data_IF_289739756571
#
_entry.id   IF_289739756571
#
_cell.length_a   1.000
_cell.length_b   1.000
_cell.length_c   1.000
_cell.angle_alpha   90.00
_cell.angle_beta   90.00
_cell.angle_gamma   90.00
#
_symmetry.space_group_name_H-M   'P 1'
#
loop_
_entity.id
_entity.type
_entity.pdbx_description
1 polymer ?
#
# COMPACT_ATOMS: atom_id res chain seq x y z
N UNK A 1 -0.01 23.75 7.68
CA UNK A 1 -1.17 23.88 7.28
C UNK A 1 -2.21 22.46 7.18
N UNK A 2 -2.81 21.35 7.44
CA UNK A 2 -3.55 20.09 7.90
C UNK A 2 -4.51 20.06 6.78
N UNK A 3 -5.04 18.61 7.01
CA UNK A 3 -5.98 18.17 5.83
C UNK A 3 -7.51 19.28 6.22
N UNK A 4 -8.05 19.48 6.94
CA UNK A 4 -9.13 20.11 6.98
C UNK A 4 -8.94 21.75 6.44
N UNK A 5 -8.08 22.25 7.09
CA UNK A 5 -7.11 23.68 5.88
C UNK A 5 -7.47 23.48 4.28
N UNK A 6 -7.18 22.59 3.89
CA UNK A 6 -6.96 21.88 2.43
C UNK A 6 -8.16 21.76 1.87
N UNK A 7 -9.00 20.75 2.47
CA UNK A 7 -10.12 20.35 2.03
C UNK A 7 -11.11 20.30 3.54
N UNK A 8 -11.96 21.74 3.30
CA UNK A 8 -12.64 21.69 4.55
C UNK A 8 -13.86 20.56 4.51
N UNK A 9 -14.31 19.79 4.08
CA UNK A 9 -15.03 18.52 3.53
C UNK A 9 -14.54 17.37 3.86
N UNK A 10 -13.38 17.57 4.44
CA UNK A 10 -12.80 15.83 4.96
C UNK A 10 -13.49 15.35 5.87
N UNK A 11 -13.80 13.98 6.05
CA UNK A 11 -14.32 13.49 6.99
C UNK A 11 -13.15 12.00 7.43
N UNK A 12 -12.43 11.83 6.47
CA UNK A 12 -11.06 10.94 6.95
C UNK A 12 -10.38 11.15 6.10
N UNK A 13 -9.05 10.84 7.21
CA UNK A 13 -7.81 10.87 6.19
C UNK A 13 -7.11 9.83 6.94
N UNK A 14 -6.42 9.43 5.84
CA UNK A 14 -5.72 8.09 5.44
C UNK A 14 -3.98 8.22 5.15
N UNK A 15 -3.32 8.42 6.66
CA UNK A 15 -1.88 8.49 6.41
C UNK A 15 -1.36 7.18 6.34
N UNK A 16 -0.52 6.72 5.50
CA UNK A 16 0.35 6.07 4.87
C UNK A 16 2.08 5.98 4.99
N UNK A 17 2.47 6.54 6.39
CA UNK A 17 4.08 6.46 6.66
C UNK A 17 4.81 5.69 6.49
N UNK A 18 5.53 5.55 6.20
CA UNK A 18 6.88 4.65 5.99
C UNK A 18 7.25 3.11 6.94
N UNK A 19 6.49 3.39 8.35
CA UNK A 19 6.50 2.65 9.24
C UNK A 19 4.97 2.33 10.20
N UNK A 20 4.26 3.11 9.68
CA UNK A 20 2.89 3.55 10.55
C UNK A 20 1.70 3.78 9.61
N UNK A 21 0.83 3.16 10.04
CA UNK A 21 -0.32 3.96 9.11
C UNK A 21 -1.18 4.11 10.12
N UNK A 22 -2.21 5.55 9.67
CA UNK A 22 -3.80 6.20 10.50
C UNK A 22 -4.57 6.60 10.19
N UNK A 23 -5.94 6.10 10.76
CA UNK A 23 -7.09 6.40 10.22
C UNK A 23 -7.78 7.45 11.18
N UNK A 24 -7.84 8.56 10.44
CA UNK A 24 -8.10 9.26 11.25
C UNK A 24 -9.71 9.99 10.81
N UNK A 25 -10.73 10.16 11.92
CA UNK A 25 -12.16 10.45 11.53
C UNK A 25 -12.06 12.12 11.69
N UNK A 26 -12.61 12.98 11.02
CA UNK A 26 -12.61 14.74 11.09
C UNK A 26 -13.90 14.51 11.00
N UNK A 27 -14.35 15.59 12.30
CA UNK A 27 -15.29 16.24 12.81
C UNK A 27 -15.70 17.20 11.98
N UNK A 28 -17.09 17.86 11.99
CA UNK A 28 -17.58 19.31 11.04
C UNK A 28 -16.34 20.49 11.66
N UNK A 29 -15.88 20.33 12.39
CA UNK A 29 -15.27 21.75 13.08
C UNK A 29 -14.12 21.67 12.51
N UNK A 30 -13.05 20.26 12.51
CA UNK A 30 -12.10 19.91 11.99
C UNK A 30 -11.68 19.18 13.27
N UNK A 31 -12.18 19.42 14.00
CA UNK A 31 -11.67 17.96 15.60
C UNK A 31 -11.25 17.18 15.31
N UNK A 32 -9.84 15.87 15.66
CA UNK A 32 -10.27 14.49 15.48
C UNK A 32 -11.63 13.54 16.33
N UNK A 33 -12.34 12.89 15.49
CA UNK A 33 -13.32 12.48 16.60
C UNK A 33 -12.77 11.22 16.84
N UNK A 34 -12.10 10.22 15.64
CA UNK A 34 -11.85 8.77 16.45
C UNK A 34 -10.20 9.16 15.62
N UNK A 35 -9.43 8.25 16.14
CA UNK A 35 -7.52 8.24 15.91
C UNK A 35 -7.53 6.52 15.94
N UNK A 36 -7.34 5.67 14.63
CA UNK A 36 -6.99 4.24 15.09
C UNK A 36 -5.60 5.11 14.23
N UNK A 37 -4.18 3.63 14.71
CA UNK A 37 -3.08 3.37 14.34
C UNK A 37 -2.43 2.01 14.09
N UNK A 38 -1.79 1.68 13.12
CA UNK A 38 -0.63 0.47 13.03
C UNK A 38 0.20 0.54 12.75
N UNK A 39 1.24 0.40 14.08
CA UNK A 39 2.55 0.63 14.38
C UNK A 39 3.41 -0.61 14.19
N UNK A 40 2.78 -1.64 14.06
CA UNK A 40 2.87 -2.59 15.05
C UNK A 40 3.62 -3.83 13.14
N UNK A 41 3.08 -3.16 12.64
CA UNK A 41 2.76 -4.59 10.81
C UNK A 41 3.49 -3.61 10.03
N UNK A 42 4.17 -4.10 9.08
CA UNK A 42 4.86 -3.14 7.98
C UNK A 42 3.77 -3.64 6.76
N UNK A 43 2.90 -4.63 7.13
CA UNK A 43 2.23 -5.03 5.74
C UNK A 43 1.03 -3.58 5.36
N UNK A 44 0.97 -3.21 6.34
CA UNK A 44 0.02 -1.84 6.06
C UNK A 44 0.58 0.23 5.67
N UNK A 45 2.35 -0.52 5.90
CA UNK A 45 3.04 0.14 5.49
C UNK A 45 3.42 0.94 4.85
N UNK A 46 4.67 2.06 3.65
CA UNK A 46 5.05 2.76 2.93
C UNK A 46 6.36 1.65 3.19
N UNK A 47 6.80 0.79 3.96
CA UNK A 47 7.96 -0.19 3.90
C UNK A 47 7.35 -1.65 3.73
N UNK A 48 6.21 -1.66 3.22
CA UNK A 48 5.80 -2.79 2.44
C UNK A 48 6.00 -2.64 0.94
N UNK A 49 5.49 -1.76 0.36
CA UNK A 49 5.55 -1.60 -1.19
C UNK A 49 6.97 -1.32 -1.42
N UNK A 50 8.06 -0.41 -0.35
CA UNK A 50 9.36 -0.52 -0.77
C UNK A 50 9.90 -1.70 -0.57
N UNK A 51 10.03 -3.14 -0.19
CA UNK A 51 10.44 -4.09 -0.16
C UNK A 51 9.95 -4.95 -0.95
N UNK A 52 8.62 -4.39 -1.56
CA UNK A 52 8.24 -5.10 -3.34
C UNK A 52 8.70 -4.87 -4.28
N UNK A 53 8.61 -3.43 -4.31
CA UNK A 53 9.51 -3.16 -5.38
C UNK A 53 11.08 -3.34 -5.74
N UNK A 54 11.56 -3.44 -4.30
CA UNK A 54 13.22 -4.04 -4.86
C UNK A 54 13.50 -5.49 -4.83
N UNK A 55 12.14 -5.84 -4.43
CA UNK A 55 12.17 -7.52 -4.95
C UNK A 55 11.81 -8.09 -6.97
N UNK A 56 11.54 -6.73 -6.82
CA UNK A 56 11.26 -6.87 -8.53
C UNK A 56 12.30 -5.81 -9.36
N UNK A 57 13.16 -5.91 -8.58
CA UNK A 57 14.12 -4.48 -8.87
C UNK A 57 13.86 -3.39 -9.19
N UNK A 58 12.55 -2.88 -9.04
CA UNK A 58 12.85 -1.78 -9.17
C UNK A 58 12.60 -0.33 -8.11
N UNK A 59 12.87 0.71 -7.95
CA UNK A 59 12.70 1.87 -6.57
C UNK A 59 11.06 1.99 -6.71
N UNK A 60 11.16 2.23 -5.94
CA UNK A 60 9.65 2.41 -5.18
C UNK A 60 8.58 3.39 -6.03
N UNK A 61 9.56 5.07 -6.25
CA UNK A 61 9.19 5.70 -7.14
C UNK A 61 8.34 5.37 -8.41
N UNK A 62 9.12 4.38 -9.10
CA UNK A 62 8.84 3.50 -10.42
C UNK A 62 7.48 2.53 -10.19
N UNK A 63 7.29 2.19 -8.69
CA UNK A 63 6.59 0.92 -8.56
C UNK A 63 4.69 0.54 -8.94
N UNK A 64 4.42 2.30 -8.98
CA UNK A 64 3.11 2.81 -9.35
C UNK A 64 3.15 2.90 -10.50
N UNK A 65 3.84 3.45 -11.79
CA UNK A 65 3.82 3.47 -12.78
C UNK A 65 4.55 1.60 -13.40
N UNK A 66 4.94 1.14 -12.93
CA UNK A 66 5.08 0.02 -13.41
C UNK A 66 4.18 -1.06 -13.56
N UNK A 67 3.17 -0.88 -12.21
CA UNK A 67 1.85 -1.38 -11.60
C UNK A 67 0.81 -1.05 -12.93
N UNK A 68 0.79 0.27 -13.03
CA UNK A 68 -0.15 0.58 -14.01
C UNK A 68 -0.07 0.22 -15.45
N UNK A 69 1.31 0.46 -16.05
CA UNK A 69 1.26 -0.63 -17.59
C UNK A 69 1.20 -2.08 -17.44
N UNK A 70 0.42 -2.73 -16.76
CA UNK A 70 -0.14 -4.02 -16.65
C UNK A 70 -1.32 -4.02 -17.53
N UNK A 71 -0.94 -4.87 -18.76
CA UNK A 71 -2.23 -5.23 -19.95
C UNK A 71 -2.88 -6.46 -19.19
N UNK A 72 -2.30 -7.40 -18.60
CA UNK A 72 -3.00 -8.40 -18.04
C UNK A 72 -3.53 -8.15 -16.59
N UNK A 73 -4.66 -9.49 -16.17
CA UNK A 73 -4.99 -9.14 -14.85
C UNK A 73 -4.44 -9.17 -13.41
N UNK A 74 -4.34 -9.18 -12.39
CA UNK A 74 -3.26 -8.72 -11.64
C UNK A 74 -3.00 -9.88 -10.41
N UNK A 75 -1.81 -10.31 -10.91
CA UNK A 75 -1.76 -11.40 -9.95
C UNK A 75 -2.48 -11.79 -8.17
N UNK A 76 -2.87 -12.41 -7.59
CA UNK A 76 -3.34 -12.86 -6.45
C UNK A 76 -2.12 -13.02 -5.32
N UNK A 77 -1.88 -11.91 -5.13
CA UNK A 77 -0.74 -12.26 -3.30
C UNK A 77 -1.63 -12.54 -2.50
N UNK A 78 -1.58 -13.94 -2.00
CA UNK A 78 -1.73 -14.88 -0.87
C UNK A 78 -1.20 -14.12 0.71
N UNK A 79 -0.16 -13.37 0.84
CA UNK A 79 -0.08 -13.01 1.61
C UNK A 79 0.83 -11.71 2.21
N UNK A 80 0.19 -10.74 2.93
CA UNK A 80 0.59 -9.90 2.95
C UNK A 80 1.44 -9.73 4.63
N UNK A 81 1.78 -10.67 4.68
CA UNK A 81 2.63 -10.52 5.99
C UNK A 81 4.14 -9.91 5.10
N UNK A 82 4.63 -9.14 5.08
CA UNK A 82 6.30 -9.34 3.91
C UNK A 82 7.21 -9.73 4.35
N UNK A 83 7.62 -10.40 4.93
CA UNK A 83 8.93 -11.72 4.42
C UNK A 83 7.86 -12.67 4.06
N UNK A 84 6.79 -13.31 3.99
CA UNK A 84 6.29 -14.38 2.80
C UNK A 84 5.90 -13.30 1.48
N UNK A 85 5.58 -12.11 1.80
CA UNK A 85 4.92 -11.63 0.19
C UNK A 85 6.24 -11.50 -0.40
N UNK A 86 7.58 -11.47 0.23
CA UNK A 86 8.55 -11.18 -0.35
C UNK A 86 9.35 -12.56 -1.46
N UNK A 87 8.92 -13.64 -0.67
CA UNK A 87 9.44 -15.18 -1.14
C UNK A 87 8.51 -15.23 -2.45
N UNK A 88 6.84 -15.26 -2.27
CA UNK A 88 6.06 -15.45 -3.11
C UNK A 88 6.22 -14.32 -4.60
N UNK A 89 6.65 -13.02 -4.43
CA UNK A 89 7.11 -12.01 -5.37
C UNK A 89 8.61 -12.56 -6.40
N UNK A 90 9.49 -13.06 -5.15
CA UNK A 90 10.37 -13.90 -5.64
C UNK A 90 9.91 -15.12 -6.52
N UNK A 91 9.36 -15.82 -6.17
CA UNK A 91 8.48 -16.97 -6.77
C UNK A 91 8.04 -16.78 -8.17
N UNK A 92 7.22 -15.66 -7.98
CA UNK A 92 5.88 -15.34 -8.96
C UNK A 92 7.04 -14.91 -10.99
N UNK A 93 8.26 -13.78 -10.31
CA UNK A 93 8.79 -13.44 -11.06
C UNK A 93 9.80 -14.85 -11.53
N UNK A 94 10.16 -15.92 -11.07
CA UNK A 94 10.68 -17.13 -11.33
C UNK A 94 10.37 -17.91 -11.89
N UNK A 95 8.78 -18.15 -12.07
CA UNK A 95 7.57 -18.71 -13.26
C UNK A 95 7.62 -18.35 -13.97
N UNK A 96 7.66 -16.54 -14.50
CA UNK A 96 7.77 -16.14 -15.59
C UNK A 96 6.74 -15.16 -15.32
N UNK A 97 5.81 -15.01 -15.00
CA UNK A 97 4.63 -14.19 -14.10
C UNK A 97 5.10 -12.52 -15.12
N UNK A 98 4.12 -11.76 -15.21
CA UNK A 98 4.55 -10.77 -15.81
C UNK A 98 4.48 -9.75 -14.59
N UNK A 99 5.78 -9.34 -14.42
CA UNK A 99 5.96 -8.06 -13.45
C UNK A 99 5.28 -7.09 -12.79
N UNK A 100 4.71 -6.66 -14.04
CA UNK A 100 3.31 -5.24 -14.09
C UNK A 100 2.74 -6.05 -13.54
N UNK A 101 1.61 -7.27 -13.37
CA UNK A 101 0.40 -8.04 -13.33
C UNK A 101 0.83 -7.99 -11.74
N UNK A 102 1.97 -8.51 -11.08
CA UNK A 102 2.69 -9.18 -10.15
C UNK A 102 2.49 -7.61 -9.30
N UNK A 103 3.18 -6.80 -9.88
CA UNK A 103 3.04 -5.25 -8.89
C UNK A 103 1.48 -4.41 -8.69
N UNK A 104 0.53 -4.95 -9.99
CA UNK A 104 -0.81 -4.51 -9.79
C UNK A 104 -1.56 -5.18 -8.41
N UNK A 105 -1.05 -6.61 -8.78
CA UNK A 105 -1.41 -7.81 -7.42
C UNK A 105 -1.12 -6.90 -6.31
N UNK A 106 0.04 -6.80 -5.96
CA UNK A 106 0.82 -5.87 -4.82
C UNK A 106 0.26 -4.62 -4.29
N UNK A 107 -0.35 -3.82 -4.86
CA UNK A 107 -1.38 -2.89 -4.95
C UNK A 107 -2.68 -3.08 -4.59
N UNK A 108 -3.40 -3.75 -4.94
CA UNK A 108 -4.57 -4.51 -4.74
C UNK A 108 -4.75 -5.37 -3.12
N UNK A 109 -3.30 -6.21 -2.57
CA UNK A 109 -3.65 -5.96 -1.68
C UNK A 109 -2.89 -5.34 -0.25
N UNK A 110 -2.10 -3.96 -0.73
CA UNK A 110 -1.84 -3.13 -0.05
C UNK A 110 -3.52 -2.21 0.28
N UNK A 111 -4.23 -2.08 -0.66
CA UNK A 111 -5.51 -1.50 -0.85
C UNK A 111 -6.71 -1.89 0.06
N UNK A 112 -6.37 -3.54 -0.28
CA UNK A 112 -7.42 -3.94 0.56
C UNK A 112 -6.96 -4.47 2.42
N UNK A 113 -5.88 -4.08 2.76
CA UNK A 113 -5.72 -4.33 3.47
C UNK A 113 -5.81 -2.93 4.83
N UNK A 114 -5.39 -1.56 3.75
CA UNK A 114 -6.28 -0.52 4.45
C UNK A 114 -7.38 -0.10 4.28
N UNK A 115 -7.87 -0.96 3.95
CA UNK A 115 -9.37 -0.35 3.68
C UNK A 115 -10.40 -1.09 4.45
N UNK A 116 -9.96 -2.36 5.37
CA UNK A 116 -10.40 -3.42 6.14
C UNK A 116 -10.56 -2.74 7.46
#
# INVERSE_FOLDING_TARGET
MGAYHLYPDVRTVLDVGGQDSKVILVGPDGQVVRFEMNDRCAAGTGRFPENMARALGLNVDRFGEHALAAEGEPVQISSVCTVFAESEVVSLIGRGEDSRCVALGIHRAIARRLGA
#
